data_IF_991672596633
#
_entry.id   IF_991672596633
#
_cell.length_a   1.000
_cell.length_b   1.000
_cell.length_c   1.000
_cell.angle_alpha   90.00
_cell.angle_beta   90.00
_cell.angle_gamma   90.00
#
_symmetry.space_group_name_H-M   'P 1'
#
loop_
_entity.id
_entity.type
_entity.pdbx_description
1 polymer ?
#
# COMPACT_ATOMS: atom_id res chain seq x y z
N UNK A 1 7.66 -10.45 -19.59
CA UNK A 1 7.68 -10.56 -17.91
C UNK A 1 7.31 -11.74 -17.80
N UNK A 2 7.13 -12.85 -18.25
CA UNK A 2 6.30 -14.54 -17.75
C UNK A 2 7.91 -15.43 -17.54
N UNK A 3 9.15 -14.80 -18.33
CA UNK A 3 10.01 -15.89 -18.86
C UNK A 3 11.24 -15.25 -17.36
N UNK A 4 10.93 -14.34 -16.27
CA UNK A 4 11.64 -13.86 -15.11
C UNK A 4 11.25 -14.75 -14.02
N UNK A 5 10.20 -14.54 -14.02
CA UNK A 5 8.80 -15.62 -12.93
C UNK A 5 9.37 -17.16 -13.16
N UNK A 6 9.56 -17.52 -13.97
CA UNK A 6 9.99 -18.92 -14.65
C UNK A 6 10.89 -19.68 -13.86
N UNK A 7 12.73 -18.57 -13.53
CA UNK A 7 13.64 -19.45 -13.18
C UNK A 7 13.39 -19.01 -11.58
N UNK A 8 12.56 -18.13 -10.72
CA UNK A 8 12.17 -18.54 -9.40
C UNK A 8 11.34 -19.71 -9.42
N UNK A 9 10.75 -19.70 -10.11
CA UNK A 9 10.12 -21.05 -9.89
C UNK A 9 10.33 -22.64 -9.88
N UNK A 10 11.46 -22.04 -10.43
CA UNK A 10 12.21 -23.64 -11.06
C UNK A 10 13.42 -23.84 -10.26
N UNK A 11 14.05 -23.01 -8.97
CA UNK A 11 14.70 -22.85 -8.30
C UNK A 11 14.35 -23.90 -7.26
N UNK A 12 15.01 -24.24 -6.17
CA UNK A 12 15.04 -25.18 -4.73
C UNK A 12 13.85 -23.95 -3.98
N UNK A 13 12.98 -24.74 -2.86
CA UNK A 13 12.30 -23.80 -2.49
C UNK A 13 12.94 -23.05 -1.37
N UNK A 14 14.27 -22.88 -1.01
CA UNK A 14 14.78 -21.70 -0.52
C UNK A 14 15.74 -21.63 -1.13
N UNK A 15 16.35 -20.25 -1.63
CA UNK A 15 17.70 -20.06 -2.30
C UNK A 15 18.09 -18.40 -2.13
N UNK A 16 19.63 -18.74 -1.79
CA UNK A 16 20.53 -17.40 -1.28
C UNK A 16 20.77 -16.53 -2.51
N UNK A 17 20.24 -15.48 -2.25
CA UNK A 17 20.75 -14.31 -3.34
C UNK A 17 21.74 -13.10 -2.83
N UNK A 18 22.81 -12.72 -3.85
CA UNK A 18 22.91 -11.93 -3.01
C UNK A 18 23.31 -10.42 -3.92
N UNK A 19 22.80 -9.71 -2.53
CA UNK A 19 22.88 -7.85 -3.19
C UNK A 19 24.53 -6.88 -2.89
N UNK A 20 25.21 -6.98 -4.08
CA UNK A 20 26.29 -6.80 -3.15
C UNK A 20 27.19 -7.74 -2.32
N UNK A 21 27.53 -7.35 -0.70
CA UNK A 21 27.76 -8.21 -0.09
C UNK A 21 27.22 -8.50 0.97
N UNK A 22 25.38 -8.30 0.78
CA UNK A 22 24.57 -8.75 1.85
C UNK A 22 23.52 -9.98 1.08
N UNK A 23 23.81 -10.75 1.91
CA UNK A 23 23.02 -12.13 1.46
C UNK A 23 21.32 -11.88 1.77
N UNK A 24 20.59 -12.26 0.54
CA UNK A 24 19.11 -12.24 0.64
C UNK A 24 18.48 -13.31 0.29
N UNK A 25 17.43 -14.23 0.92
CA UNK A 25 16.69 -15.42 1.40
C UNK A 25 15.75 -15.29 0.55
N UNK A 26 15.76 -15.76 -0.81
CA UNK A 26 14.14 -15.85 -1.20
C UNK A 26 13.45 -17.16 -0.43
N UNK A 27 12.69 -17.30 0.16
CA UNK A 27 11.89 -18.39 0.49
C UNK A 27 10.24 -18.30 -0.48
N UNK A 28 10.22 -19.39 -0.93
CA UNK A 28 9.10 -19.77 -1.61
C UNK A 28 8.34 -21.23 -0.83
N UNK A 29 9.21 -21.90 0.10
CA UNK A 29 8.29 -22.52 0.86
C UNK A 29 7.61 -22.35 2.20
N UNK A 30 6.08 -22.52 1.70
CA UNK A 30 5.62 -22.04 2.91
C UNK A 30 5.16 -22.48 4.08
N UNK A 31 6.16 -23.86 4.22
CA UNK A 31 6.42 -23.98 6.10
C UNK A 31 7.36 -22.68 6.46
N UNK A 32 8.24 -22.67 5.61
CA UNK A 32 9.54 -21.94 6.16
C UNK A 32 8.96 -20.38 6.41
N UNK A 33 8.12 -19.68 4.94
CA UNK A 33 7.25 -18.71 5.36
C UNK A 33 6.51 -18.17 6.68
N UNK A 34 5.22 -19.58 6.86
CA UNK A 34 4.51 -19.53 8.33
C UNK A 34 5.75 -19.23 9.40
N UNK A 35 6.79 -20.14 8.99
CA UNK A 35 7.76 -19.61 10.71
C UNK A 35 8.51 -18.63 10.41
N UNK A 36 8.79 -17.63 9.76
CA UNK A 36 9.40 -16.78 9.58
C UNK A 36 8.15 -15.37 9.71
N UNK A 37 6.83 -15.89 9.25
CA UNK A 37 6.11 -14.65 9.05
C UNK A 37 5.26 -14.40 10.49
N UNK A 38 4.74 -16.18 11.23
CA UNK A 38 4.05 -16.04 11.75
C UNK A 38 4.53 -16.89 13.65
N UNK A 39 4.98 -17.96 13.17
CA UNK A 39 5.86 -18.60 14.21
C UNK A 39 7.02 -18.05 15.31
N UNK A 40 7.59 -17.21 14.11
CA UNK A 40 9.52 -16.56 14.86
C UNK A 40 9.25 -15.06 14.43
N UNK A 41 7.77 -14.54 14.33
CA UNK A 41 7.72 -13.20 13.80
C UNK A 41 8.71 -12.02 14.64
N UNK A 42 8.64 -12.63 16.16
CA UNK A 42 9.69 -11.28 17.00
C UNK A 42 11.03 -11.62 16.60
N UNK A 43 10.98 -12.85 15.95
CA UNK A 43 12.76 -12.62 15.12
C UNK A 43 13.24 -12.13 14.01
N UNK A 44 12.03 -11.91 13.39
CA UNK A 44 11.90 -11.06 11.86
C UNK A 44 10.79 -10.16 12.04
N UNK A 45 10.86 -8.79 12.88
CA UNK A 45 10.17 -7.96 13.06
C UNK A 45 10.26 -6.89 12.27
N UNK A 46 12.14 -6.66 11.99
CA UNK A 46 12.26 -5.10 11.41
C UNK A 46 12.05 -5.80 9.54
N UNK A 47 10.95 -4.76 8.87
CA UNK A 47 11.48 -4.84 7.39
C UNK A 47 12.71 -4.31 7.08
N UNK A 48 13.53 -5.06 5.59
CA UNK A 48 14.45 -4.17 4.97
C UNK A 48 14.65 -2.50 4.78
N UNK A 49 15.74 -2.24 5.61
CA UNK A 49 15.87 -1.04 5.12
C UNK A 49 15.72 -0.20 3.48
N UNK A 50 14.36 0.38 2.92
CA UNK A 50 15.31 1.00 1.53
C UNK A 50 15.23 2.26 1.38
N UNK A 51 16.78 2.37 1.16
CA UNK A 51 17.15 3.71 0.65
C UNK A 51 16.37 4.79 -0.02
N UNK A 52 15.79 5.62 0.56
CA UNK A 52 14.84 6.91 -0.05
C UNK A 52 13.38 7.22 0.65
N UNK A 53 13.30 6.22 2.06
CA UNK A 53 12.08 7.13 2.80
C UNK A 53 12.88 8.06 3.47
N UNK A 54 12.78 9.26 3.52
CA UNK A 54 12.88 10.60 3.68
C UNK A 54 11.93 11.30 3.91
N UNK A 55 12.38 12.17 4.81
CA UNK A 55 11.25 13.20 5.18
C UNK A 55 9.94 13.21 5.91
N UNK A 56 8.82 13.13 5.58
CA UNK A 56 7.83 12.69 6.58
C UNK A 56 7.94 11.26 7.01
N UNK A 57 7.85 10.31 5.79
CA UNK A 57 7.82 8.78 6.00
C UNK A 57 9.14 8.24 6.51
N UNK A 58 9.92 8.78 7.18
CA UNK A 58 11.26 8.35 7.72
C UNK A 58 10.60 7.96 9.35
N UNK A 59 9.41 8.30 9.68
CA UNK A 59 8.63 8.21 10.98
C UNK A 59 7.68 6.85 10.42
N UNK A 60 7.00 6.44 9.68
CA UNK A 60 6.21 5.38 8.81
C UNK A 60 6.28 4.15 9.41
N UNK A 61 5.39 3.54 9.69
CA UNK A 61 4.78 2.22 10.21
C UNK A 61 5.57 1.17 9.65
N UNK A 62 5.59 1.32 8.21
CA UNK A 62 6.73 0.37 7.28
C UNK A 62 8.54 0.46 7.24
N UNK A 63 8.69 1.71 8.49
CA UNK A 63 10.21 1.87 8.40
C UNK A 63 10.87 2.02 9.66
N UNK A 64 10.05 2.04 10.95
CA UNK A 64 10.20 2.29 12.09
C UNK A 64 10.62 0.80 12.51
N UNK A 65 11.25 0.12 13.72
CA UNK A 65 11.64 -1.00 14.22
C UNK A 65 11.92 -0.84 15.55
N UNK A 66 12.00 -1.98 15.77
CA UNK A 66 11.83 -2.90 16.77
C UNK A 66 10.54 -2.47 17.79
N UNK A 67 10.97 -1.86 19.21
CA UNK A 67 10.48 -1.02 20.05
C UNK A 67 9.43 -0.21 19.67
N UNK A 68 9.71 1.21 18.97
CA UNK A 68 8.88 2.69 18.11
C UNK A 68 8.17 1.72 17.01
N UNK A 69 8.32 0.43 16.26
CA UNK A 69 7.23 0.06 15.37
C UNK A 69 6.36 -0.77 16.23
N UNK A 70 6.83 -1.41 17.65
CA UNK A 70 5.62 -1.76 18.17
C UNK A 70 4.30 -1.28 18.96
N UNK A 71 5.29 -0.17 19.58
CA UNK A 71 4.24 1.07 19.91
C UNK A 71 3.85 1.85 19.06
N UNK A 72 3.96 2.14 17.64
CA UNK A 72 3.57 3.20 16.91
C UNK A 72 2.05 2.04 16.12
N UNK A 73 2.67 0.49 16.22
CA UNK A 73 1.55 -0.11 15.57
C UNK A 73 0.71 -0.38 16.84
N UNK A 74 0.90 -0.61 17.96
CA UNK A 74 -0.22 -0.50 18.83
C UNK A 74 -1.42 0.23 18.98
N UNK A 75 -0.87 2.21 18.61
CA UNK A 75 -1.76 3.14 18.85
C UNK A 75 -2.66 2.77 17.16
N UNK A 76 -2.24 2.62 15.97
CA UNK A 76 -2.86 2.62 14.46
C UNK A 76 -3.80 1.67 14.67
N UNK A 77 -3.38 0.28 15.06
CA UNK A 77 -4.21 -0.80 14.80
C UNK A 77 -5.79 -0.91 15.13
N UNK A 78 -6.26 -0.34 16.61
CA UNK A 78 -7.37 0.10 16.68
C UNK A 78 -8.15 0.80 15.86
N UNK A 79 -7.64 1.53 14.38
CA UNK A 79 -8.30 2.31 13.77
C UNK A 79 -9.02 1.39 12.51
N UNK A 80 -8.53 0.45 12.22
CA UNK A 80 -8.73 -0.88 11.87
C UNK A 80 -9.28 -1.70 12.27
N UNK A 81 -10.33 -1.84 13.44
CA UNK A 81 -10.67 -2.19 13.70
C UNK A 81 -12.62 -2.49 13.39
N UNK A 82 -13.02 -4.02 13.11
CA UNK A 82 -14.45 -3.76 12.41
C UNK A 82 -15.33 -2.48 12.69
N UNK A 83 -15.73 -2.00 14.02
CA UNK A 83 -16.34 -1.39 13.90
C UNK A 83 -15.91 0.14 13.46
N UNK A 84 -14.62 0.88 13.26
CA UNK A 84 -14.68 2.12 12.67
C UNK A 84 -14.40 1.55 11.57
N UNK A 85 -13.99 0.21 11.10
CA UNK A 85 -14.34 0.39 9.16
C UNK A 85 -15.54 0.26 9.00
N UNK A 86 -16.58 -0.01 9.61
CA UNK A 86 -18.31 0.36 9.24
C UNK A 86 -18.69 1.78 9.33
N UNK A 87 -18.22 2.48 10.43
CA UNK A 87 -18.08 3.88 10.18
C UNK A 87 -17.66 4.87 9.00
N UNK A 88 -16.92 4.36 8.60
CA UNK A 88 -15.69 4.56 7.21
C UNK A 88 -16.70 4.47 5.98
N UNK A 89 -17.51 3.48 6.02
CA UNK A 89 -18.59 2.58 4.90
C UNK A 89 -18.96 3.78 4.09
N UNK A 90 -19.65 4.67 4.76
CA UNK A 90 -20.55 5.97 3.67
C UNK A 90 -19.50 6.17 3.06
N UNK A 91 -18.55 6.89 3.84
CA UNK A 91 -17.62 7.74 2.99
C UNK A 91 -16.78 7.10 2.22
N UNK A 92 -16.37 5.90 2.39
CA UNK A 92 -16.23 4.75 1.17
C UNK A 92 -17.15 4.76 -0.12
N UNK A 93 -18.74 4.78 0.18
CA UNK A 93 -19.65 4.56 -1.21
C UNK A 93 -19.11 5.61 -1.67
N UNK A 94 -19.37 7.01 -1.07
CA UNK A 94 -19.53 8.27 -1.67
C UNK A 94 -18.47 8.31 -2.75
N UNK A 95 -17.16 8.11 -2.47
CA UNK A 95 -15.92 8.10 -3.08
C UNK A 95 -15.98 7.41 -4.22
N UNK A 96 -16.73 5.72 -4.20
CA UNK A 96 -17.31 5.13 -5.29
C UNK A 96 -18.05 5.51 -6.36
N UNK A 97 -19.31 5.94 -5.94
CA UNK A 97 -20.19 6.95 -6.13
C UNK A 97 -19.88 7.72 -7.51
N UNK A 98 -18.84 8.62 -6.94
CA UNK A 98 -18.53 9.57 -7.79
C UNK A 98 -17.33 8.98 -9.02
N UNK A 99 -16.33 8.31 -8.49
CA UNK A 99 -15.81 7.18 -9.44
C UNK A 99 -16.65 6.65 -10.69
N UNK A 100 -17.95 5.63 -9.98
CA UNK A 100 -18.56 5.51 -11.10
C UNK A 100 -18.83 6.26 -12.13
N UNK A 101 -19.60 7.64 -11.82
CA UNK A 101 -19.94 9.16 -12.21
C UNK A 101 -18.80 9.16 -13.43
N UNK A 102 -17.45 9.42 -12.87
CA UNK A 102 -16.54 9.66 -13.89
C UNK A 102 -15.95 8.62 -14.49
N UNK A 103 -15.95 7.49 -14.77
CA UNK A 103 -16.32 6.07 -15.33
C UNK A 103 -17.02 6.03 -16.49
N UNK A 104 -18.21 6.61 -16.23
CA UNK A 104 -19.36 6.87 -17.56
C UNK A 104 -18.99 7.79 -18.12
N UNK A 105 -18.71 9.26 -17.20
CA UNK A 105 -18.50 10.23 -18.08
C UNK A 105 -17.36 10.51 -19.57
N UNK A 106 -16.04 9.14 -18.83
CA UNK A 106 -15.33 9.53 -20.15
C UNK A 106 -15.66 8.22 -20.58
N UNK A 107 -16.87 6.96 -20.37
CA UNK A 107 -16.88 5.84 -21.20
C UNK A 107 -17.60 6.96 -22.46
N UNK A 108 -18.77 7.67 -22.68
CA UNK A 108 -19.44 8.26 -22.58
C UNK A 108 -18.96 9.51 -24.29
N UNK A 109 -18.00 9.89 -23.76
CA UNK A 109 -17.36 10.68 -24.62
C UNK A 109 -16.31 10.13 -25.21
N UNK A 110 -15.81 9.02 -24.80
CA UNK A 110 -14.49 8.02 -25.51
C UNK A 110 -13.10 8.80 -24.98
N UNK A 111 -13.07 9.52 -23.26
CA UNK A 111 -11.98 9.94 -23.15
C UNK A 111 -10.90 9.38 -22.59
N UNK A 112 -11.11 7.83 -21.82
CA UNK A 112 -10.22 7.50 -20.77
C UNK A 112 -9.03 6.95 -21.36
N UNK A 113 -7.98 7.87 -21.00
CA UNK A 113 -6.35 7.59 -21.46
C UNK A 113 -6.39 6.32 -20.22
N UNK A 114 -6.58 7.05 -19.40
CA UNK A 114 -5.56 6.11 -18.31
C UNK A 114 -6.43 5.75 -16.72
N UNK A 115 -7.03 4.24 -16.94
CA UNK A 115 -7.43 3.45 -15.60
C UNK A 115 -6.68 3.95 -14.13
N UNK A 116 -5.61 3.55 -14.54
CA UNK A 116 -4.72 4.15 -13.32
C UNK A 116 -4.48 5.10 -12.36
N UNK A 117 -4.79 6.29 -13.33
CA UNK A 117 -4.66 7.53 -12.72
C UNK A 117 -6.14 8.10 -11.92
N UNK A 118 -6.87 7.54 -12.84
CA UNK A 118 -8.36 8.21 -12.28
C UNK A 118 -8.79 6.95 -10.26
N UNK A 119 -8.06 5.67 -11.11
CA UNK A 119 -8.20 4.84 -9.73
C UNK A 119 -7.26 5.52 -8.48
N UNK A 120 -5.99 6.28 -8.93
CA UNK A 120 -5.34 6.90 -7.80
C UNK A 120 -5.89 8.17 -7.18
N UNK A 121 -6.61 8.50 -7.93
CA UNK A 121 -7.60 9.69 -7.42
C UNK A 121 -8.61 9.03 -7.03
N UNK A 122 -9.64 7.78 -6.71
CA UNK A 122 -10.56 6.76 -6.21
C UNK A 122 -10.14 7.08 -5.18
N UNK A 123 -8.80 6.41 -4.83
CA UNK A 123 -7.90 5.90 -3.64
C UNK A 123 -7.45 7.16 -2.78
N UNK A 124 -7.19 8.14 -3.49
CA UNK A 124 -6.74 9.57 -3.12
C UNK A 124 -8.36 10.49 -2.21
N UNK A 125 -9.00 10.54 -2.62
CA UNK A 125 -10.54 10.68 -1.42
C UNK A 125 -11.30 9.84 -0.98
N UNK A 126 -10.86 8.56 -1.18
CA UNK A 126 -11.23 7.44 -0.44
C UNK A 126 -10.24 7.81 1.01
N UNK A 127 -9.00 8.10 1.29
CA UNK A 127 -7.94 7.69 2.26
C UNK A 127 -8.64 8.85 2.81
N UNK A 128 -8.71 10.64 1.68
CA UNK A 128 -8.44 11.98 2.37
C UNK A 128 -9.62 11.84 3.72
N UNK A 129 -10.94 11.36 2.75
CA UNK A 129 -11.97 11.57 3.53
C UNK A 129 -12.26 10.58 5.11
N UNK A 130 -12.09 9.38 4.76
CA UNK A 130 -11.32 8.31 5.52
C UNK A 130 -10.55 8.68 6.53
N UNK A 131 -9.79 8.79 6.56
CA UNK A 131 -8.58 9.27 7.95
C UNK A 131 -8.28 10.42 8.41
N UNK A 132 -8.85 11.82 7.35
CA UNK A 132 -8.78 12.96 7.83
C UNK A 132 -9.83 13.82 7.89
N UNK A 133 -10.94 13.40 7.18
CA UNK A 133 -12.35 13.71 7.32
C UNK A 133 -12.08 15.37 5.52
N UNK A 134 -11.10 15.00 5.06
CA UNK A 134 -11.01 16.03 4.02
C UNK A 134 -11.43 15.85 3.04
N UNK A 135 -12.24 16.68 2.58
CA UNK A 135 -12.15 16.89 0.69
C UNK A 135 -11.64 17.03 0.19
N UNK A 136 -11.18 15.85 -0.73
CA UNK A 136 -9.88 16.12 -1.51
C UNK A 136 -10.58 16.76 -3.17
N UNK A 137 -11.59 16.33 -3.41
CA UNK A 137 -12.07 16.59 -4.93
C UNK A 137 -11.63 16.01 -5.56
N UNK A 138 -10.69 15.36 -5.97
CA UNK A 138 -9.41 14.79 -6.94
C UNK A 138 -9.59 14.34 -8.07
N UNK A 139 -11.11 13.35 -7.76
CA UNK A 139 -11.11 12.54 -8.92
C UNK A 139 -12.69 13.94 -9.65
N UNK A 140 -12.98 15.15 -9.04
CA UNK A 140 -13.48 16.18 -10.22
C UNK A 140 -12.41 16.99 -10.54
N UNK A 141 -10.93 17.29 -9.92
CA UNK A 141 -9.86 18.05 -9.93
C UNK A 141 -8.62 17.72 -10.20
N UNK A 142 -8.11 17.09 -11.70
CA UNK A 142 -7.12 16.03 -11.62
C UNK A 142 -5.68 16.96 -10.93
N UNK A 143 -6.00 18.39 -10.98
CA UNK A 143 -4.84 19.50 -10.74
C UNK A 143 -5.18 19.50 -8.80
N UNK A 144 -6.15 19.01 -8.35
CA UNK A 144 -6.22 19.10 -6.60
C UNK A 144 -4.69 19.48 -6.19
N UNK A 145 -4.46 20.38 -5.45
CA UNK A 145 -3.04 20.58 -4.72
C UNK A 145 -2.59 19.10 -4.33
N UNK A 146 -3.01 18.49 -3.49
CA UNK A 146 -2.79 17.07 -2.89
C UNK A 146 -2.30 16.18 -3.98
N UNK A 147 -2.74 15.98 -5.19
CA UNK A 147 -2.13 15.10 -5.91
C UNK A 147 -1.00 16.07 -6.70
N UNK A 148 -0.69 16.57 -6.67
CA UNK A 148 0.57 17.32 -7.34
C UNK A 148 1.53 17.14 -6.31
N UNK A 149 1.33 16.48 -5.32
CA UNK A 149 2.31 16.41 -4.01
C UNK A 149 2.83 15.06 -3.91
N UNK A 150 1.93 14.28 -3.83
CA UNK A 150 1.51 12.71 -3.41
C UNK A 150 1.74 11.64 -4.76
N UNK A 151 1.52 11.76 -5.75
CA UNK A 151 1.87 11.35 -7.23
C UNK A 151 3.02 11.95 -7.76
N UNK A 152 4.64 11.45 -7.34
CA UNK A 152 5.54 11.75 -7.88
C UNK A 152 6.16 11.51 -9.05
#
# INVERSE_FOLDING_TARGET
MKDKLCWIMSSDRVTCIYEGTTPNILITDLDVLRNVLIKDSHVFINRRTIEGAAGPFEHGLTVLKDEQWENARSIVSPTFSTAKLKAMHSLMNDASDMYNQRLLDYADKQTLNNLNRISQHFALDTIGSCLFGIETNSLQNENATLVKHLFI
#
